data_IF_614677775409
#
_entry.id   IF_614677775409
#
_cell.length_a   1.000
_cell.length_b   1.000
_cell.length_c   1.000
_cell.angle_alpha   90.00
_cell.angle_beta   90.00
_cell.angle_gamma   90.00
#
_symmetry.space_group_name_H-M   'P 1'
#
loop_
_entity.id
_entity.type
_entity.pdbx_description
1 polymer ?
#
# COMPACT_ATOMS: atom_id res chain seq x y z
N UNK A 1 -43.90 -19.10 -13.45
CA UNK A 1 -41.93 -19.21 -13.06
C UNK A 1 -41.62 -18.62 -11.83
N UNK A 2 -41.23 -18.63 -11.39
CA UNK A 2 -40.45 -19.40 -9.99
C UNK A 2 -40.23 -17.95 -9.12
N UNK A 3 -40.64 -17.78 -8.48
CA UNK A 3 -39.97 -16.27 -6.86
C UNK A 3 -39.21 -17.13 -6.15
N UNK A 4 -39.41 -18.32 -6.07
CA UNK A 4 -38.36 -19.08 -4.82
C UNK A 4 -36.97 -19.22 -5.53
N UNK A 5 -37.38 -19.52 -6.80
CA UNK A 5 -36.12 -19.65 -7.63
C UNK A 5 -35.11 -17.95 -7.62
N UNK A 6 -35.65 -17.27 -7.95
CA UNK A 6 -34.92 -15.43 -8.00
C UNK A 6 -34.54 -15.55 -6.65
N UNK A 7 -35.39 -15.99 -5.27
CA UNK A 7 -35.16 -15.66 -4.06
C UNK A 7 -33.61 -16.55 -3.51
N UNK A 8 -33.48 -17.60 -4.19
CA UNK A 8 -32.58 -18.47 -3.51
C UNK A 8 -31.58 -18.25 -4.38
N UNK A 9 -31.46 -17.58 -5.71
CA UNK A 9 -30.54 -16.91 -6.18
C UNK A 9 -29.59 -16.11 -5.83
N UNK A 10 -30.40 -15.30 -5.40
CA UNK A 10 -29.96 -13.89 -4.58
C UNK A 10 -29.29 -14.10 -3.44
N UNK A 11 -29.70 -14.99 -2.23
CA UNK A 11 -29.01 -15.70 -1.29
C UNK A 11 -27.97 -16.05 -1.61
N UNK A 12 -28.15 -16.59 -2.62
CA UNK A 12 -26.59 -17.40 -2.70
C UNK A 12 -25.55 -16.23 -3.11
N UNK A 13 -26.37 -14.73 -4.06
CA UNK A 13 -25.27 -14.09 -5.05
C UNK A 13 -24.68 -13.25 -3.22
N UNK A 14 -25.55 -12.80 -2.78
CA UNK A 14 -25.84 -11.87 -1.33
C UNK A 14 -24.83 -12.85 -0.23
N UNK A 15 -25.01 -14.10 -0.39
CA UNK A 15 -23.41 -14.82 0.45
C UNK A 15 -22.48 -14.73 0.05
N UNK A 16 -21.85 -14.68 -1.09
CA UNK A 16 -21.02 -14.61 -2.03
C UNK A 16 -19.86 -13.56 -1.91
N UNK A 17 -21.00 -12.35 -1.90
CA UNK A 17 -20.62 -11.29 -1.90
C UNK A 17 -20.04 -10.83 -0.72
N UNK A 18 -20.70 -11.05 0.45
CA UNK A 18 -20.15 -11.34 1.56
C UNK A 18 -19.40 -11.68 2.10
N UNK A 19 -18.87 -13.33 1.60
CA UNK A 19 -17.74 -13.81 1.92
C UNK A 19 -16.40 -13.08 1.38
N UNK A 20 -16.87 -12.72 -0.09
CA UNK A 20 -15.36 -11.31 -0.50
C UNK A 20 -15.18 -10.08 0.31
N UNK A 21 -16.19 -9.63 0.87
CA UNK A 21 -16.43 -8.68 1.59
C UNK A 21 -15.53 -8.93 3.06
N UNK A 22 -15.65 -9.70 3.67
CA UNK A 22 -14.94 -10.33 4.99
C UNK A 22 -14.07 -10.88 4.80
N UNK A 23 -13.45 -11.81 3.51
CA UNK A 23 -12.10 -11.73 3.53
C UNK A 23 -11.16 -10.97 3.39
N UNK A 24 -11.45 -9.93 2.65
CA UNK A 24 -10.65 -8.70 2.48
C UNK A 24 -10.70 -7.62 3.59
N UNK A 25 -12.04 -7.47 4.54
CA UNK A 25 -11.92 -7.29 5.84
C UNK A 25 -11.11 -7.60 6.47
N UNK A 26 -11.30 -9.12 6.85
CA UNK A 26 -9.98 -9.47 8.04
C UNK A 26 -8.98 -9.48 7.55
N UNK A 27 -8.47 -9.48 6.13
CA UNK A 27 -7.30 -9.08 5.78
C UNK A 27 -6.76 -7.96 6.15
N UNK A 28 -7.75 -6.69 5.53
CA UNK A 28 -7.36 -5.52 5.93
C UNK A 28 -6.91 -5.49 7.69
N UNK A 29 -8.02 -5.69 8.68
CA UNK A 29 -7.82 -5.58 10.16
C UNK A 29 -6.00 -6.36 10.02
N UNK A 30 -6.16 -7.85 9.93
CA UNK A 30 -4.60 -8.44 10.14
C UNK A 30 -3.64 -7.44 10.61
N UNK A 31 -3.78 -7.16 8.90
CA UNK A 31 -2.37 -6.49 8.25
C UNK A 31 -2.16 -4.94 9.07
N UNK A 32 -3.71 -4.02 9.37
CA UNK A 32 -3.29 -3.09 10.68
C UNK A 32 -3.19 -3.38 12.27
N UNK A 33 -3.88 -4.72 12.49
CA UNK A 33 -3.27 -5.10 13.46
C UNK A 33 -1.67 -5.64 13.58
N UNK A 34 -0.95 -6.25 12.73
CA UNK A 34 0.15 -6.28 12.68
C UNK A 34 0.67 -5.17 12.69
N UNK A 35 0.75 -3.86 12.03
CA UNK A 35 1.58 -2.84 11.46
C UNK A 35 1.42 -2.11 13.13
N UNK A 36 -0.18 -2.27 13.70
CA UNK A 36 -0.14 -1.45 14.35
C UNK A 36 0.60 -2.08 15.98
N UNK A 37 0.81 -3.34 15.69
CA UNK A 37 1.37 -4.19 17.14
C UNK A 37 3.13 -4.05 16.77
N UNK A 38 3.76 -3.58 15.76
CA UNK A 38 5.09 -3.24 15.34
C UNK A 38 5.83 -4.74 15.19
N UNK A 39 4.82 -5.81 15.07
CA UNK A 39 5.34 -6.91 14.93
C UNK A 39 6.36 -6.84 13.33
N UNK A 40 7.53 -7.21 13.95
CA UNK A 40 8.99 -7.44 13.08
C UNK A 40 9.58 -5.81 13.02
N UNK A 41 9.43 -4.96 13.93
CA UNK A 41 9.63 -3.74 13.87
C UNK A 41 10.63 -4.17 15.50
N UNK A 42 10.49 -5.03 16.37
CA UNK A 42 10.98 -5.07 17.28
C UNK A 42 12.61 -5.81 16.85
N UNK A 43 13.75 -5.19 17.23
CA UNK A 43 15.11 -5.97 16.96
C UNK A 43 15.07 -7.41 17.61
N UNK A 44 15.04 -8.22 16.83
CA UNK A 44 15.68 -9.73 17.51
C UNK A 44 17.22 -8.91 18.28
N UNK A 45 17.30 -8.94 19.36
CA UNK A 45 18.35 -8.45 20.68
C UNK A 45 17.65 -7.58 21.66
N UNK A 46 17.08 -6.91 21.52
CA UNK A 46 16.18 -6.16 22.95
C UNK A 46 15.47 -6.74 23.68
N UNK A 47 15.19 -7.54 23.62
CA UNK A 47 14.74 -8.54 24.72
C UNK A 47 15.73 -9.44 25.65
N UNK A 48 16.48 -8.72 26.23
CA UNK A 48 17.69 -9.59 26.98
C UNK A 48 16.73 -9.66 28.01
N UNK A 49 16.31 -10.46 28.99
CA UNK A 49 15.80 -10.85 29.89
C UNK A 49 16.95 -10.29 31.13
N UNK A 50 17.22 -9.36 32.05
CA UNK A 50 17.84 -8.75 32.44
C UNK A 50 19.33 -9.06 33.06
N UNK A 51 19.96 -8.82 32.32
CA UNK A 51 21.50 -8.75 31.70
C UNK A 51 21.78 -7.45 32.15
N UNK A 52 21.48 -6.24 32.84
CA UNK A 52 22.02 -5.22 33.15
C UNK A 52 23.90 -5.82 33.33
N UNK A 53 24.45 -5.35 32.04
CA UNK A 53 26.19 -5.19 32.11
C UNK A 53 26.24 -3.59 32.45
N UNK A 54 27.27 -3.44 33.60
CA UNK A 54 27.28 -2.10 34.30
C UNK A 54 28.14 -1.46 33.07
N UNK A 55 27.72 -0.56 32.10
CA UNK A 55 28.98 0.58 31.25
C UNK A 55 29.08 0.38 29.94
N UNK A 56 27.85 -0.76 29.35
CA UNK A 56 27.90 -0.55 28.04
C UNK A 56 26.55 0.12 27.73
N UNK A 57 26.06 1.53 27.91
CA UNK A 57 25.15 2.63 27.13
C UNK A 57 25.32 2.17 25.48
N UNK A 58 24.55 1.28 24.97
CA UNK A 58 24.51 0.99 23.83
C UNK A 58 24.07 2.11 22.92
N UNK A 59 24.84 2.99 22.36
CA UNK A 59 24.56 4.41 21.31
C UNK A 59 23.38 3.81 20.77
N UNK A 60 22.68 4.90 20.72
CA UNK A 60 21.38 4.80 20.00
C UNK A 60 21.37 5.19 18.86
N UNK A 61 22.91 5.51 18.34
CA UNK A 61 23.26 6.03 16.95
C UNK A 61 23.91 4.90 15.99
N UNK A 62 24.29 3.71 16.78
CA UNK A 62 24.24 2.58 16.00
C UNK A 62 23.56 2.28 14.83
N UNK A 63 24.17 1.64 13.43
CA UNK A 63 23.10 1.88 12.58
C UNK A 63 23.07 0.37 12.82
N UNK A 64 21.25 -0.18 12.40
CA UNK A 64 21.38 -1.64 12.88
C UNK A 64 21.94 -2.41 11.76
N UNK A 65 22.38 -3.59 12.01
CA UNK A 65 22.89 -4.39 11.61
C UNK A 65 21.95 -5.31 10.29
N UNK A 66 22.54 -5.24 9.15
CA UNK A 66 21.61 -5.73 8.31
C UNK A 66 21.94 -6.88 7.43
N UNK A 67 21.68 -7.78 8.47
CA UNK A 67 21.67 -9.58 8.37
C UNK A 67 20.35 -9.87 7.20
N UNK A 68 20.63 -11.36 6.74
CA UNK A 68 19.43 -11.82 5.56
C UNK A 68 18.31 -11.93 6.40
N UNK A 69 18.85 -12.07 7.28
CA UNK A 69 16.97 -12.38 8.27
C UNK A 69 16.74 -10.90 8.29
N UNK A 70 17.43 -9.80 9.01
CA UNK A 70 16.66 -8.68 9.08
C UNK A 70 16.33 -7.90 7.48
N UNK A 71 17.40 -8.33 6.95
CA UNK A 71 16.41 -7.96 5.48
C UNK A 71 14.63 -8.38 4.91
N UNK A 72 14.74 -9.79 5.36
CA UNK A 72 12.78 -10.80 4.91
C UNK A 72 12.79 -10.30 6.11
N UNK A 73 12.74 -9.55 6.95
CA UNK A 73 11.54 -9.20 8.26
C UNK A 73 11.31 -8.03 7.03
N UNK A 74 12.40 -6.78 7.12
CA UNK A 74 11.38 -5.79 6.73
C UNK A 74 11.35 -6.25 5.14
N UNK A 75 11.24 -7.04 4.48
CA UNK A 75 11.16 -6.80 3.29
C UNK A 75 9.37 -7.58 3.92
N UNK A 76 8.96 -8.29 4.28
CA UNK A 76 7.80 -9.12 4.66
C UNK A 76 7.00 -7.81 5.92
N UNK A 77 7.68 -6.60 6.67
CA UNK A 77 7.02 -5.77 6.96
C UNK A 77 6.44 -4.94 5.61
N UNK A 78 7.28 -4.14 4.95
CA UNK A 78 6.76 -3.75 4.07
C UNK A 78 5.53 -4.91 3.21
N UNK A 79 6.03 -5.73 2.93
CA UNK A 79 4.88 -6.40 1.76
C UNK A 79 3.20 -6.35 2.80
N UNK A 80 3.50 -6.27 4.12
CA UNK A 80 2.10 -5.91 5.14
C UNK A 80 1.44 -4.90 5.17
N UNK A 81 2.38 -3.90 5.63
CA UNK A 81 2.53 -2.63 4.81
C UNK A 81 1.35 -2.15 4.09
N UNK A 82 1.90 -2.65 2.59
CA UNK A 82 1.32 -2.25 1.23
C UNK A 82 -0.03 -2.96 1.06
N UNK A 83 -0.53 -4.46 2.07
CA UNK A 83 -1.36 -4.97 2.42
C UNK A 83 -2.75 -3.96 2.74
N UNK A 84 -2.15 -3.78 3.71
CA UNK A 84 -2.74 -2.32 4.88
C UNK A 84 -3.40 -1.40 4.16
N UNK A 85 -2.36 -0.62 3.35
CA UNK A 85 -2.81 0.72 2.65
C UNK A 85 -3.28 0.16 1.32
N UNK A 86 -3.40 -0.72 1.16
CA UNK A 86 -3.78 -0.64 -0.84
C UNK A 86 -4.93 -1.48 -1.09
N UNK A 87 -4.53 -2.33 -0.14
CA UNK A 87 -6.07 -3.81 -0.30
C UNK A 87 -7.64 -2.72 0.00
N UNK A 88 -8.05 -1.64 0.66
CA UNK A 88 -9.07 -1.15 0.72
C UNK A 88 -9.32 -0.64 -0.16
N UNK A 89 -8.27 0.29 -1.19
CA UNK A 89 -8.85 0.86 -2.11
C UNK A 89 -8.50 0.01 -3.50
N UNK A 90 -8.33 -1.12 -3.41
CA UNK A 90 -8.85 -2.16 -4.53
C UNK A 90 -9.97 -3.09 -4.55
N UNK A 91 -10.30 -2.70 -3.23
CA UNK A 91 -12.00 -3.69 -2.89
C UNK A 91 -12.81 -3.21 -3.90
N UNK A 92 -13.65 -2.45 -4.54
CA UNK A 92 -14.22 -2.19 -5.44
C UNK A 92 -14.03 -3.24 -6.76
N UNK A 93 -12.93 -3.16 -7.37
CA UNK A 93 -12.26 -3.48 -8.45
C UNK A 93 -12.73 -5.15 -8.28
N UNK A 94 -12.38 -5.29 -7.14
CA UNK A 94 -12.32 -7.18 -6.61
C UNK A 94 -13.44 -7.47 -6.26
N UNK A 95 -14.30 -6.67 -5.89
CA UNK A 95 -15.19 -6.42 -6.07
C UNK A 95 -16.41 -7.06 -6.85
N UNK A 96 -16.09 -6.37 -8.12
CA UNK A 96 -17.18 -6.18 -9.50
C UNK A 96 -16.56 -7.31 -10.41
N UNK A 97 -14.95 -7.65 -10.10
CA UNK A 97 -14.35 -8.60 -10.79
C UNK A 97 -15.11 -9.89 -10.68
N UNK A 98 -15.68 -10.66 -8.93
CA UNK A 98 -16.12 -11.29 -8.13
C UNK A 98 -17.33 -11.63 -8.90
N UNK A 99 -18.29 -10.35 -8.79
CA UNK A 99 -19.50 -10.48 -9.41
C UNK A 99 -19.95 -10.79 -10.91
N UNK A 100 -18.78 -9.76 -11.84
CA UNK A 100 -18.55 -10.47 -13.15
C UNK A 100 -18.57 -12.03 -13.29
N UNK A 101 -16.91 -12.52 -12.23
CA UNK A 101 -17.60 -14.10 -12.32
C UNK A 101 -18.75 -15.03 -12.13
N UNK A 102 -19.30 -14.56 -11.15
CA UNK A 102 -20.73 -15.08 -10.70
C UNK A 102 -21.84 -14.94 -11.76
N UNK A 103 -21.83 -13.70 -12.46
CA UNK A 103 -22.86 -13.37 -13.48
C UNK A 103 -22.59 -14.16 -14.75
N UNK A 104 -21.19 -14.73 -15.03
CA UNK A 104 -20.67 -15.34 -16.25
C UNK A 104 -20.83 -17.41 -15.63
N UNK A 105 -21.38 -17.59 -14.66
CA UNK A 105 -21.74 -19.02 -14.43
C UNK A 105 -20.22 -19.62 -14.35
N UNK A 106 -18.90 -19.32 -13.76
CA UNK A 106 -17.63 -20.06 -13.87
C UNK A 106 -18.06 -20.84 -12.63
N UNK A 107 -17.47 -21.90 -13.19
CA UNK A 107 -17.02 -23.26 -12.13
C UNK A 107 -16.67 -22.65 -10.89
N UNK A 108 -15.60 -21.75 -10.97
CA UNK A 108 -15.09 -21.59 -9.54
C UNK A 108 -14.36 -20.12 -9.96
N UNK A 109 -15.64 -19.55 -9.47
CA UNK A 109 -15.54 -17.77 -9.19
C UNK A 109 -14.46 -17.48 -8.00
N UNK A 110 -14.43 -18.27 -7.20
CA UNK A 110 -14.02 -17.55 -5.90
C UNK A 110 -12.38 -17.99 -6.11
N UNK A 111 -11.72 -19.23 -6.94
CA UNK A 111 -10.50 -19.30 -7.27
C UNK A 111 -10.07 -18.29 -8.29
N UNK A 112 -10.67 -17.72 -9.45
CA UNK A 112 -10.20 -16.74 -10.27
C UNK A 112 -10.37 -15.20 -9.90
N UNK A 113 -10.79 -15.14 -8.72
CA UNK A 113 -11.02 -13.65 -7.75
C UNK A 113 -9.86 -13.96 -6.93
N UNK A 114 -9.61 -15.32 -6.48
CA UNK A 114 -7.99 -15.08 -5.58
C UNK A 114 -7.45 -14.80 -6.34
N UNK A 115 -7.06 -15.56 -7.66
CA UNK A 115 -6.15 -15.31 -8.50
C UNK A 115 -5.94 -13.52 -9.04
N UNK A 116 -7.11 -12.95 -8.94
CA UNK A 116 -6.65 -11.98 -9.18
C UNK A 116 -6.22 -10.70 -8.43
N UNK A 117 -6.97 -11.38 -7.12
CA UNK A 117 -6.46 -10.47 -5.96
C UNK A 117 -4.84 -10.82 -5.81
N UNK A 118 -4.22 -12.03 -5.84
CA UNK A 118 -2.82 -12.35 -5.64
C UNK A 118 -1.55 -12.05 -7.02
N UNK A 119 -2.52 -11.51 -8.02
CA UNK A 119 -1.98 -10.85 -8.84
C UNK A 119 -1.55 -9.36 -8.54
N UNK A 120 -2.52 -9.11 -7.96
CA UNK A 120 -2.50 -7.33 -7.54
C UNK A 120 -1.71 -7.17 -6.63
N UNK A 121 -1.60 -7.84 -5.81
CA UNK A 121 -0.40 -8.37 -4.62
C UNK A 121 0.57 -8.59 -4.80
N UNK A 122 1.42 -9.37 -5.85
CA UNK A 122 2.42 -9.71 -6.45
C UNK A 122 2.98 -7.93 -6.97
N UNK A 123 2.47 -7.58 -7.36
CA UNK A 123 3.06 -6.38 -8.04
C UNK A 123 3.24 -5.42 -6.43
N UNK A 124 2.80 -5.31 -5.84
CA UNK A 124 3.01 -4.28 -4.15
C UNK A 124 4.15 -5.35 -3.32
N UNK A 125 4.18 -6.82 -3.67
CA UNK A 125 5.18 -7.67 -3.29
C UNK A 125 6.92 -7.06 -3.77
N UNK A 126 5.97 -7.09 -5.58
CA UNK A 126 7.56 -6.48 -6.04
C UNK A 126 8.25 -5.52 -5.26
N UNK A 127 6.98 -4.04 -5.26
CA UNK A 127 7.35 -2.98 -4.56
C UNK A 127 7.98 -2.77 -3.30
N UNK A 128 7.51 -3.95 -2.71
CA UNK A 128 8.26 -3.70 -1.16
C UNK A 128 9.72 -4.93 -1.17
N UNK A 129 9.86 -5.47 -2.23
CA UNK A 129 11.41 -5.86 -2.09
C UNK A 129 12.50 -4.79 -2.49
N UNK A 130 11.49 -3.85 -3.39
CA UNK A 130 12.34 -2.67 -3.94
C UNK A 130 12.66 -1.23 -3.01
N UNK A 131 11.66 -1.12 -2.36
CA UNK A 131 11.51 -0.45 -1.12
C UNK A 131 12.92 -1.14 -0.04
N UNK A 132 12.57 -2.05 0.34
CA UNK A 132 13.84 -2.76 1.05
C UNK A 132 14.84 -2.65 1.23
N UNK A 133 15.83 -2.90 -0.19
CA UNK A 133 17.24 -2.17 -0.26
C UNK A 133 17.13 -0.64 -0.61
N UNK A 134 16.30 0.53 -1.31
CA UNK A 134 16.37 1.48 -0.55
C UNK A 134 16.18 1.92 0.72
N UNK A 135 15.57 1.65 1.38
CA UNK A 135 15.57 1.70 3.17
C UNK A 135 17.23 1.34 3.61
N UNK A 136 17.45 0.21 3.37
CA UNK A 136 19.11 -0.47 3.34
C UNK A 136 19.96 1.07 3.39
N UNK A 137 19.73 1.51 1.80
CA UNK A 137 20.95 2.40 1.41
C UNK A 137 20.85 3.41 2.50
N UNK A 138 19.49 4.21 2.48
CA UNK A 138 18.89 5.48 3.06
C UNK A 138 19.93 5.33 4.92
N UNK A 139 19.60 3.67 5.31
CA UNK A 139 19.73 3.52 6.37
C UNK A 139 21.21 3.47 6.78
N UNK A 140 22.63 2.70 5.64
CA UNK A 140 23.87 2.54 5.36
C UNK A 140 24.56 4.07 5.82
N UNK A 141 23.66 5.24 5.21
CA UNK A 141 24.55 6.26 4.18
C UNK A 141 23.82 7.67 5.74
N UNK A 142 23.02 6.97 7.27
CA UNK A 142 22.88 7.44 8.31
C UNK A 142 21.46 8.92 7.88
N UNK A 143 21.44 8.22 6.79
CA UNK A 143 19.91 9.76 6.58
C UNK A 143 18.74 8.91 7.11
N UNK A 144 18.51 8.05 8.01
CA UNK A 144 17.12 7.32 8.55
C UNK A 144 17.43 8.05 9.98
N UNK A 145 16.71 8.57 10.75
CA UNK A 145 16.49 8.79 12.06
C UNK A 145 16.31 6.85 12.87
N UNK A 146 16.13 7.33 14.31
CA UNK A 146 15.78 5.55 14.91
C UNK A 146 14.00 5.42 14.73
N UNK A 147 13.37 6.53 14.09
CA UNK A 147 12.13 6.17 13.96
C UNK A 147 11.91 5.98 12.40
N UNK A 148 12.87 5.74 11.56
CA UNK A 148 12.96 5.11 10.09
C UNK A 148 12.04 6.20 9.09
N UNK A 149 12.16 7.92 9.46
CA UNK A 149 12.34 9.12 9.11
C UNK A 149 13.69 9.57 8.43
N UNK A 150 13.75 9.86 7.45
CA UNK A 150 14.80 11.27 7.01
C UNK A 150 14.87 12.10 7.71
N UNK A 151 16.39 12.09 7.78
CA UNK A 151 16.75 12.77 9.20
C UNK A 151 17.45 14.02 8.32
N UNK A 152 17.34 14.30 7.22
CA UNK A 152 17.74 15.13 6.17
C UNK A 152 17.01 15.79 5.49
N UNK A 153 16.61 17.27 6.07
CA UNK A 153 15.62 18.50 5.45
C UNK A 153 15.64 18.65 3.85
N UNK A 154 16.42 18.62 2.87
CA UNK A 154 17.13 18.45 1.74
C UNK A 154 16.25 17.12 1.37
N UNK A 155 16.81 15.78 1.70
CA UNK A 155 15.92 14.42 1.13
C UNK A 155 14.57 14.80 1.46
N UNK A 156 14.18 15.10 2.54
CA UNK A 156 12.62 15.49 2.61
C UNK A 156 11.69 15.99 1.88
N UNK A 157 12.22 17.07 1.74
CA UNK A 157 12.20 18.51 1.01
C UNK A 157 12.00 17.85 -0.25
N UNK A 158 12.43 17.56 -0.81
CA UNK A 158 13.08 16.45 -2.01
C UNK A 158 12.10 15.78 -2.67
N UNK A 159 11.92 14.72 -1.59
CA UNK A 159 10.72 13.83 -1.93
C UNK A 159 9.58 14.31 -1.85
N UNK A 160 8.88 15.47 -1.27
CA UNK A 160 7.67 16.62 -1.30
C UNK A 160 7.19 16.99 -2.43
N UNK A 161 8.47 17.18 -3.02
CA UNK A 161 8.72 17.74 -4.44
C UNK A 161 8.08 17.00 -5.10
N UNK A 162 9.09 16.18 -5.74
CA UNK A 162 8.91 15.08 -6.28
C UNK A 162 7.31 14.16 -6.18
N UNK A 163 6.96 13.79 -5.30
CA UNK A 163 5.43 13.30 -5.08
C UNK A 163 4.34 14.27 -5.49
N UNK A 164 4.75 15.52 -4.85
CA UNK A 164 3.68 16.66 -5.10
C UNK A 164 3.56 16.97 -6.73
N UNK A 165 5.04 16.79 -7.80
CA UNK A 165 4.97 17.13 -9.11
C UNK A 165 4.55 15.43 -9.56
N UNK A 166 4.42 14.59 -9.19
CA UNK A 166 3.63 13.51 -9.84
C UNK A 166 2.67 13.10 -9.72
N UNK A 167 1.87 14.01 -8.12
CA UNK A 167 0.45 14.23 -8.23
C UNK A 167 -0.35 15.40 -9.88
N UNK A 168 0.36 15.87 -10.02
CA UNK A 168 -0.17 16.66 -11.06
C UNK A 168 0.37 16.23 -12.21
N UNK A 169 1.18 15.38 -12.95
CA UNK A 169 0.86 14.76 -14.25
C UNK A 169 0.14 13.90 -14.49
N UNK A 170 0.51 14.16 -16.11
CA UNK A 170 -1.07 13.43 -17.07
C UNK A 170 -0.92 11.74 -16.97
N UNK A 171 0.45 11.57 -16.54
CA UNK A 171 0.54 9.98 -16.71
C UNK A 171 -0.37 9.59 -15.59
N UNK A 172 0.17 10.09 -14.02
CA UNK A 172 -0.60 9.44 -12.90
C UNK A 172 -2.04 9.63 -12.76
N UNK A 173 -2.92 10.56 -13.48
CA UNK A 173 -4.16 10.98 -13.73
C UNK A 173 -4.52 9.67 -14.58
N UNK A 174 -4.12 9.47 -15.83
CA UNK A 174 -4.26 8.35 -16.58
C UNK A 174 -4.53 6.59 -15.91
N UNK A 175 -3.65 6.95 -15.47
CA UNK A 175 -3.55 5.83 -14.01
C UNK A 175 -4.35 5.37 -13.52
N UNK A 176 -4.86 6.83 -12.27
CA UNK A 176 -5.90 6.50 -11.30
C UNK A 176 -7.23 6.36 -12.17
N UNK A 177 -7.65 7.33 -13.55
CA UNK A 177 -8.79 6.85 -14.01
C UNK A 177 -9.18 5.15 -14.30
N UNK A 178 -8.44 4.44 -14.47
CA UNK A 178 -7.99 2.85 -14.42
C UNK A 178 -8.58 2.39 -13.49
N UNK A 179 -7.75 2.78 -12.35
CA UNK A 179 -8.11 2.42 -10.96
C UNK A 179 -9.74 2.70 -10.41
N UNK A 180 -10.48 3.67 -10.91
CA UNK A 180 -11.27 4.15 -10.43
C UNK A 180 -12.59 3.95 -11.53
N UNK A 181 -11.85 3.07 -12.41
CA UNK A 181 -13.46 2.49 -13.81
C UNK A 181 -13.46 1.25 -13.54
N UNK A 182 -13.59 0.46 -12.62
CA UNK A 182 -13.68 -1.25 -12.74
C UNK A 182 -14.23 -2.11 -14.25
N UNK A 183 -15.49 -1.21 -14.39
CA UNK A 183 -16.24 -2.02 -15.26
C UNK A 183 -15.60 -1.83 -16.75
N UNK A 184 -14.86 -0.67 -16.62
CA UNK A 184 -13.91 -0.39 -18.46
C UNK A 184 -13.17 -1.07 -18.38
N UNK A 185 -12.34 -1.25 -17.43
CA UNK A 185 -11.21 -1.96 -16.90
C UNK A 185 -11.11 -3.37 -17.47
N UNK A 186 -12.25 -3.98 -16.61
CA UNK A 186 -12.52 -5.05 -17.17
C UNK A 186 -13.20 -5.59 -18.38
N UNK A 187 -13.66 -4.99 -18.85
CA UNK A 187 -14.05 -5.00 -20.62
C UNK A 187 -13.13 -5.08 -21.72
N UNK A 188 -12.39 -4.00 -21.28
CA UNK A 188 -10.80 -3.91 -22.13
C UNK A 188 -9.72 -4.59 -21.70
N UNK A 189 -9.85 -5.23 -21.06
CA UNK A 189 -8.83 -6.05 -20.88
C UNK A 189 -9.01 -7.79 -20.35
N UNK A 190 -10.70 -8.14 -21.47
CA UNK A 190 -11.25 -9.26 -21.37
C UNK A 190 -10.08 -10.54 -21.96
N UNK A 191 -9.34 -10.42 -22.54
CA UNK A 191 -8.38 -11.64 -22.84
C UNK A 191 -7.07 -12.05 -22.02
N UNK A 192 -7.04 -11.11 -20.59
CA UNK A 192 -6.04 -11.38 -19.99
C UNK A 192 -6.43 -12.29 -18.70
N UNK A 193 -5.77 -13.10 -18.73
CA UNK A 193 -6.30 -14.49 -17.51
C UNK A 193 -6.33 -13.55 -16.19
N UNK A 194 -7.07 -14.01 -15.23
CA UNK A 194 -7.28 -13.82 -13.28
C UNK A 194 -6.39 -12.99 -13.01
N UNK A 195 -5.18 -13.57 -12.88
CA UNK A 195 -3.78 -13.22 -12.21
C UNK A 195 -3.15 -12.00 -13.01
N UNK A 196 -3.17 -12.33 -14.53
CA UNK A 196 -2.81 -11.02 -15.46
C UNK A 196 -3.65 -9.78 -15.30
N UNK A 197 -5.01 -9.81 -15.40
CA UNK A 197 -5.61 -8.96 -14.89
C UNK A 197 -5.34 -8.08 -13.54
N UNK A 198 -5.74 -8.79 -12.35
CA UNK A 198 -4.70 -8.54 -11.69
C UNK A 198 -3.30 -7.37 -11.54
N UNK A 199 -2.76 -8.27 -11.97
CA UNK A 199 -1.06 -7.78 -12.29
C UNK A 199 -1.55 -6.07 -12.84
N UNK A 200 -2.31 -6.07 -13.88
CA UNK A 200 -2.11 -5.04 -14.78
C UNK A 200 -3.23 -3.95 -13.86
N UNK A 201 -3.77 -4.37 -13.17
CA UNK A 201 -4.91 -3.48 -12.19
C UNK A 201 -3.61 -3.15 -11.38
N UNK A 202 -2.77 -3.94 -10.39
CA UNK A 202 -1.34 -3.86 -9.78
C UNK A 202 -0.77 -2.73 -10.09
N UNK A 203 -0.65 -2.86 -11.05
CA UNK A 203 0.61 -1.71 -11.90
C UNK A 203 -0.24 -0.49 -12.08
N UNK A 204 -1.34 -0.62 -12.07
CA UNK A 204 -1.55 1.08 -12.71
C UNK A 204 -2.19 1.23 -11.52
N UNK A 205 -2.65 0.71 -10.02
CA UNK A 205 -2.63 1.20 -8.87
C UNK A 205 -1.24 1.64 -8.23
N UNK A 206 -0.07 0.89 -8.43
CA UNK A 206 1.38 1.51 -8.56
C UNK A 206 1.64 2.82 -8.93
N UNK A 207 1.24 2.54 -10.38
CA UNK A 207 1.24 3.85 -10.80
C UNK A 207 1.26 5.36 -10.86
N UNK A 208 0.14 4.88 -10.03
CA UNK A 208 -1.30 6.26 -9.50
C UNK A 208 -0.63 6.79 -8.46
N UNK A 209 0.14 6.06 -7.07
CA UNK A 209 0.49 6.00 -5.84
C UNK A 209 1.75 5.87 -5.34
N UNK A 210 2.73 5.38 -6.08
CA UNK A 210 4.23 5.07 -5.79
C UNK A 210 4.68 5.86 -5.01
N UNK A 211 4.60 7.71 -5.46
CA UNK A 211 5.98 8.73 -5.15
C UNK A 211 4.68 8.80 -3.93
N UNK A 212 3.37 8.50 -3.40
CA UNK A 212 3.05 9.08 -2.03
C UNK A 212 3.57 7.49 -1.37
N UNK A 213 4.05 6.45 -1.43
CA UNK A 213 4.69 5.79 -0.77
C UNK A 213 6.07 6.22 -0.49
N UNK A 214 6.62 7.16 -1.29
CA UNK A 214 8.42 7.07 -0.69
C UNK A 214 7.39 8.62 -0.02
N UNK A 215 7.11 8.66 0.83
CA UNK A 215 6.63 10.17 1.40
C UNK A 215 6.38 9.46 2.77
N UNK A 216 6.18 7.88 2.59
CA UNK A 216 6.90 7.00 4.04
C UNK A 216 7.88 7.69 5.04
N UNK A 217 9.50 7.33 3.71
CA UNK A 217 9.91 7.80 4.85
C UNK A 217 10.28 9.41 5.14
N UNK A 218 9.48 10.18 4.94
CA UNK A 218 9.69 11.57 5.43
C UNK A 218 9.02 11.40 6.60
N UNK A 219 7.39 11.01 6.68
CA UNK A 219 7.24 11.04 8.04
C UNK A 219 7.24 9.67 9.41
N UNK A 220 8.72 8.74 8.85
CA UNK A 220 8.63 7.38 9.19
C UNK A 220 7.59 6.68 8.75
N UNK A 221 8.71 5.24 8.33
CA UNK A 221 7.84 4.13 7.87
C UNK A 221 7.51 3.06 9.29
N UNK A 222 8.11 3.68 10.61
CA UNK A 222 7.30 3.45 11.39
C UNK A 222 6.23 4.26 11.95
N UNK A 223 5.90 5.00 11.42
CA UNK A 223 5.18 6.38 12.29
C UNK A 223 3.51 5.66 11.49
N UNK A 224 2.66 4.94 12.91
CA UNK A 224 1.56 4.73 12.26
C UNK A 224 0.49 5.77 11.79
N UNK A 225 0.34 7.11 12.50
CA UNK A 225 -0.21 8.22 12.03
C UNK A 225 -0.47 8.75 10.81
N UNK A 226 1.26 8.34 10.40
CA UNK A 226 1.61 9.41 8.94
C UNK A 226 1.35 7.96 7.89
N UNK A 227 1.53 6.57 8.52
CA UNK A 227 1.06 5.27 7.49
C UNK A 227 -0.65 5.42 6.59
N UNK A 228 -0.84 5.78 8.59
CA UNK A 228 -2.71 5.87 8.09
C UNK A 228 -3.20 7.24 7.08
N UNK A 229 -2.59 7.95 7.55
CA UNK A 229 -2.87 9.46 6.68
C UNK A 229 -2.75 9.26 5.11
N UNK A 230 -1.28 8.55 4.75
CA UNK A 230 -1.66 8.34 3.43
C UNK A 230 -1.83 7.69 2.85
N UNK A 231 -2.78 6.34 3.49
CA UNK A 231 -3.39 5.26 3.27
C UNK A 231 -5.09 6.39 3.18
N UNK A 232 -5.26 6.77 4.29
CA UNK A 232 -6.50 7.29 3.93
C UNK A 232 -6.61 8.04 2.65
N UNK A 233 -5.62 9.11 2.19
CA UNK A 233 -5.58 9.84 1.58
C UNK A 233 -5.48 9.37 0.16
N UNK A 234 -4.72 7.83 0.09
CA UNK A 234 -4.82 7.44 -1.16
C UNK A 234 -6.36 6.74 -1.38
N UNK A 235 -7.13 5.68 -0.22
CA UNK A 235 -8.43 5.37 -0.45
C UNK A 235 -9.74 6.58 -0.76
N UNK A 236 -9.23 7.94 -0.27
CA UNK A 236 -10.24 8.80 -0.91
C UNK A 236 -10.36 9.57 -1.66
N UNK A 237 -8.74 9.60 -3.18
CA UNK A 237 -8.66 9.43 -3.68
C UNK A 237 -9.06 9.00 -5.14
N UNK A 238 -9.04 7.48 -4.80
CA UNK A 238 -9.72 6.45 -5.53
C UNK A 238 -10.98 6.13 -5.16
N UNK A 239 -12.02 6.36 -4.79
CA UNK A 239 -13.19 6.34 -3.89
C UNK A 239 -14.30 7.55 -4.22
N UNK A 240 -13.70 8.63 -4.28
CA UNK A 240 -14.49 10.05 -3.73
C UNK A 240 -14.39 11.09 -5.23
N UNK A 241 -15.61 10.83 -5.62
CA UNK A 241 -16.00 11.74 -7.08
C UNK A 241 -14.74 12.33 -7.39
N UNK A 242 -14.56 13.87 -6.40
CA UNK A 242 -13.74 14.80 -6.55
C UNK A 242 -12.05 13.97 -6.37
N UNK A 243 -11.72 13.03 -5.96
CA UNK A 243 -10.57 12.56 -6.20
C UNK A 243 -9.45 12.89 -6.94
N UNK A 244 -9.43 12.73 -8.06
CA UNK A 244 -8.56 14.11 -8.65
C UNK A 244 -8.11 15.17 -8.82
N UNK A 245 -9.09 16.01 -8.21
CA UNK A 245 -9.36 17.16 -7.53
C UNK A 245 -8.17 17.36 -6.50
N UNK A 246 -8.71 16.49 -5.14
CA UNK A 246 -8.04 16.62 -3.91
C UNK A 246 -6.33 15.84 -4.42
N UNK A 247 -6.07 15.32 -5.28
CA UNK A 247 -4.91 14.71 -5.51
C UNK A 247 -3.96 15.82 -6.09
N UNK A 248 -4.66 16.80 -6.92
CA UNK A 248 -4.40 18.09 -7.39
C UNK A 248 -4.11 19.05 -6.48
N UNK A 249 -4.66 19.62 -5.64
CA UNK A 249 -4.84 20.34 -4.15
C UNK A 249 -3.49 19.62 -3.43
N UNK A 250 -3.77 17.94 -2.57
CA UNK A 250 -2.67 17.80 -2.45
C UNK A 250 -0.81 17.87 -2.67
N UNK A 251 -1.29 17.80 -3.80
CA UNK A 251 0.29 18.29 -4.99
C UNK A 251 0.73 19.23 -5.18
N UNK A 252 -0.34 20.52 -5.49
CA UNK A 252 0.56 21.97 -5.13
C UNK A 252 0.91 21.98 -3.85
N UNK A 253 0.06 21.58 -2.30
CA UNK A 253 0.02 21.25 -1.05
C UNK A 253 1.64 21.12 -1.00
N UNK A 254 1.95 19.57 -1.19
CA UNK A 254 3.11 19.09 -1.43
C UNK A 254 4.56 20.16 -1.88
N UNK A 255 4.34 20.92 -2.80
CA UNK A 255 5.41 21.12 -3.89
C UNK A 255 5.67 22.25 -2.54
N UNK A 256 4.50 23.25 -2.60
CA UNK A 256 4.75 24.46 -1.44
C UNK A 256 5.46 24.09 -0.12
N UNK A 257 5.03 22.96 0.28
CA UNK A 257 5.27 22.97 1.86
C UNK A 257 6.85 21.77 1.51
N UNK A 258 7.13 21.27 0.37
CA UNK A 258 8.55 20.62 0.01
C UNK A 258 9.60 21.61 -0.38
N UNK A 259 9.22 22.29 -1.18
CA UNK A 259 10.11 24.43 -1.69
C UNK A 259 10.24 25.01 -0.13
N UNK A 260 9.49 25.25 0.64
CA UNK A 260 10.01 25.80 1.62
C UNK A 260 10.88 24.92 2.55
N UNK A 261 10.77 23.63 3.08
CA UNK A 261 11.89 22.94 3.45
C UNK A 261 13.17 23.27 2.92
N UNK A 262 13.36 23.14 1.16
CA UNK A 262 14.49 23.53 0.58
C UNK A 262 15.11 24.64 1.17
N UNK A 263 14.49 25.55 1.21
CA UNK A 263 14.61 26.85 0.98
C UNK A 263 15.75 27.51 2.69
N UNK A 264 14.40 26.68 3.54
CA UNK A 264 15.08 26.57 4.93
C UNK A 264 16.13 26.18 4.89
N UNK A 265 16.53 24.68 4.40
CA UNK A 265 17.64 24.26 5.31
C UNK A 265 18.68 24.60 3.78
N UNK A 266 18.83 25.37 3.46
CA UNK A 266 20.44 25.93 2.48
C UNK A 266 20.54 27.41 3.44
#
# INVERSE_FOLDING_TARGET
MNAGASSAIEAVLRRDRLMTLVALACACIAAWTYVGLGIGTEMPGTTMPDMEMPGMAMDPAMPMPWTGATFALMAAMWAVMMVAMMLPGAAPMVLTYAALQRHRRQAAPHDATLRFALGYLAVWGGFSILATPLQWRLDSLALLSPAMATANAVLAGGALVVAGAWQLTPLKQGCLVRCRSPVEFLTRHRRSGPFGLGLRHGLFCLGCCWALMLLLFVGGVMNLAWIGAIALFVLLEKTVPGGPWLGRAAGAGLILWGGWMLVTAA
#
